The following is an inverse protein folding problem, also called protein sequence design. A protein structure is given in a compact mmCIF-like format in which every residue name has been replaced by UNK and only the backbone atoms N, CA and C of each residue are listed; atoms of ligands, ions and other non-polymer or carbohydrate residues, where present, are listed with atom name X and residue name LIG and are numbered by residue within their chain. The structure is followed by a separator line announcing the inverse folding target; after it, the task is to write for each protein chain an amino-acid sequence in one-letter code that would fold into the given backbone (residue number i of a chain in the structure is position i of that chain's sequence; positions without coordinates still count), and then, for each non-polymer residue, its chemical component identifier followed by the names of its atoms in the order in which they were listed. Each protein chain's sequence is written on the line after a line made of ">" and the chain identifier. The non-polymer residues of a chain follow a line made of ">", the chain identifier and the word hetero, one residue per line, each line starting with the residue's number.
data_IF_856412137644
#
_entry.id   IF_856412137644
#
_cell.length_a   1.000
_cell.length_b   1.000
_cell.length_c   1.000
_cell.angle_alpha   90.00
_cell.angle_beta   90.00
_cell.angle_gamma   90.00
#
_symmetry.space_group_name_H-M   'P 1'
#
loop_
_entity.id
_entity.type
_entity.pdbx_description
1 polymer ?
#
# COMPACT_ATOMS: atom_id res chain seq x y z
N UNK A 1 -2.93 -8.01 4.73
CA UNK A 1 -2.52 -6.87 3.40
C UNK A 1 -4.01 -6.77 3.09
N UNK A 2 -5.07 -7.81 2.16
CA UNK A 2 -5.82 -7.20 1.91
C UNK A 2 -6.86 -6.21 2.72
N UNK A 3 -6.92 -6.80 3.81
CA UNK A 3 -7.65 -6.49 4.70
C UNK A 3 -7.08 -4.41 5.21
N UNK A 4 -6.05 -4.60 5.06
CA UNK A 4 -5.26 -3.61 5.59
C UNK A 4 -6.17 -2.07 3.97
N UNK A 5 -5.79 -2.25 3.49
CA UNK A 5 -6.14 -1.67 1.90
C UNK A 5 -7.44 -1.35 1.94
N UNK A 6 -8.34 -2.46 2.27
CA UNK A 6 -10.00 -2.19 2.05
C UNK A 6 -10.00 -1.66 3.19
N UNK A 7 -9.88 -1.25 4.65
CA UNK A 7 -9.89 -0.30 5.23
C UNK A 7 -9.49 0.86 5.06
N UNK A 8 -8.13 0.71 4.85
CA UNK A 8 -8.11 2.63 4.01
C UNK A 8 -8.46 2.80 2.44
N UNK A 9 -8.68 2.22 1.92
CA UNK A 9 -9.85 2.36 0.55
C UNK A 9 -11.53 3.99 1.45
N UNK A 10 -12.31 2.97 2.49
CA UNK A 10 -12.51 3.57 3.39
C UNK A 10 -12.56 4.46 4.15
N UNK A 11 -11.75 4.84 4.52
CA UNK A 11 -10.79 5.96 5.47
C UNK A 11 -10.33 6.91 4.49
N UNK A 12 -10.62 6.74 2.91
CA UNK A 12 -10.29 7.90 2.17
C UNK A 12 -11.14 8.60 1.48
N UNK A 13 -12.79 7.99 1.88
CA UNK A 13 -13.71 8.17 1.73
C UNK A 13 -14.59 9.13 2.78
N UNK A 14 -13.92 9.15 4.08
CA UNK A 14 -14.27 9.85 4.87
C UNK A 14 -14.21 10.91 5.45
N UNK A 15 -13.42 11.99 4.14
CA UNK A 15 -12.78 12.78 3.41
C UNK A 15 -11.84 13.52 4.57
N UNK A 16 -10.85 12.76 4.83
CA UNK A 16 -9.78 12.69 6.44
C UNK A 16 -8.67 14.14 5.97
N UNK A 17 -9.03 14.15 7.08
CA UNK A 17 -7.73 15.71 6.65
C UNK A 17 -6.12 15.62 6.69
N UNK A 18 -5.76 16.46 6.24
CA UNK A 18 -3.99 16.39 5.31
C UNK A 18 -3.30 15.59 6.20
N UNK A 19 -3.33 15.59 7.76
CA UNK A 19 -2.39 14.54 8.51
C UNK A 19 -2.94 13.54 8.38
N UNK A 20 -4.15 13.36 8.40
CA UNK A 20 -4.88 11.53 8.32
C UNK A 20 -4.32 11.25 6.89
N UNK A 21 -4.45 11.99 5.59
CA UNK A 21 -4.76 11.59 4.90
C UNK A 21 -3.08 11.25 4.58
N UNK A 22 -1.98 11.53 4.28
CA UNK A 22 -0.53 11.18 4.41
C UNK A 22 -0.30 10.11 5.66
N UNK A 23 -0.72 10.12 6.47
CA UNK A 23 -0.55 8.93 7.07
C UNK A 23 -1.44 7.73 7.00
N UNK A 24 -2.28 7.42 6.04
CA UNK A 24 -2.33 6.51 5.34
C UNK A 24 -2.12 6.20 3.83
N UNK A 25 -1.86 7.61 3.21
CA UNK A 25 -0.78 6.86 2.63
C UNK A 25 0.22 6.21 2.21
N UNK A 26 0.83 6.65 3.89
CA UNK A 26 2.30 6.30 4.18
C UNK A 26 2.20 4.72 4.61
N UNK A 27 0.60 4.65 5.51
CA UNK A 27 0.52 2.88 5.98
C UNK A 27 0.39 2.52 4.80
N UNK A 28 -0.07 2.45 3.48
CA UNK A 28 -0.38 1.66 2.44
C UNK A 28 0.77 1.67 1.63
N UNK A 29 1.93 2.25 1.80
CA UNK A 29 3.66 1.92 0.96
C UNK A 29 3.66 1.25 1.72
N UNK A 30 4.05 1.22 3.43
CA UNK A 30 4.80 0.52 4.27
C UNK A 30 4.54 -1.05 4.16
N UNK A 31 2.83 -0.84 4.30
CA UNK A 31 2.07 -2.74 3.67
C UNK A 31 2.56 -2.98 2.40
N UNK A 32 2.24 -2.30 1.30
CA UNK A 32 2.71 -2.52 -0.05
C UNK A 32 4.44 -2.89 -0.16
N UNK A 33 5.18 -2.57 0.51
CA UNK A 33 6.68 -2.93 0.14
C UNK A 33 6.44 -4.18 1.04
N UNK A 34 5.62 -4.22 2.50
CA UNK A 34 6.18 -5.70 3.51
C UNK A 34 5.32 -7.18 2.18
N UNK A 35 4.43 -6.48 1.29
CA UNK A 35 3.68 -7.50 1.06
C UNK A 35 4.38 -8.00 -0.50
N UNK A 36 5.26 -7.23 -0.69
CA UNK A 36 6.23 -7.98 -2.00
C UNK A 36 6.90 -8.66 -1.59
N UNK A 37 8.07 -8.12 0.04
CA UNK A 37 8.52 -8.85 0.93
C UNK A 37 7.84 -11.19 1.00
N UNK A 38 6.54 -10.55 1.01
CA UNK A 38 5.88 -11.71 1.82
C UNK A 38 5.90 -12.65 0.59
N UNK A 39 5.45 -11.90 -0.75
CA UNK A 39 5.79 -12.33 -1.85
C UNK A 39 7.32 -13.07 -2.91
N UNK A 40 8.01 -12.78 -2.06
CA UNK A 40 9.76 -12.81 -2.60
C UNK A 40 9.62 -12.04 -3.92
N UNK A 41 9.57 -10.81 -4.29
CA UNK A 41 9.80 -9.63 -5.29
C UNK A 41 10.77 -9.11 -4.92
N UNK A 42 11.60 -9.02 -6.26
CA UNK A 42 12.79 -7.56 -6.52
C UNK A 42 11.74 -6.66 -6.91
N UNK A 43 11.77 -6.04 -6.59
CA UNK A 43 10.94 -4.50 -6.76
C UNK A 43 11.82 -3.77 -7.90
N UNK A 44 13.43 -3.80 -7.68
CA UNK A 44 14.20 -3.26 -8.25
C UNK A 44 13.91 -3.36 -9.57
N UNK A 45 13.50 -4.60 -9.96
CA UNK A 45 13.34 -5.36 -11.28
C UNK A 45 12.07 -5.20 -12.03
N UNK A 46 11.14 -4.32 -10.72
CA UNK A 46 10.01 -3.74 -11.47
C UNK A 46 9.58 -2.48 -11.62
N UNK A 47 9.03 -1.91 -13.12
CA UNK A 47 8.77 -0.55 -12.83
C UNK A 47 7.46 -0.43 -12.41
N UNK A 48 7.68 0.43 -11.61
CA UNK A 48 6.75 0.67 -10.16
C UNK A 48 6.56 2.39 -10.36
N UNK A 49 5.33 2.87 -10.42
CA UNK A 49 4.80 4.39 -10.52
C UNK A 49 4.82 4.65 -12.22
N UNK A 50 5.26 6.03 -12.18
CA UNK A 50 5.72 6.84 -13.17
C UNK A 50 4.33 7.75 -13.98
N UNK A 51 2.96 7.14 -13.25
CA UNK A 51 1.72 7.85 -13.67
C UNK A 51 1.39 9.26 -13.38
N UNK A 52 1.60 10.57 -13.73
CA UNK A 52 0.78 11.79 -13.69
C UNK A 52 -0.31 11.96 -13.59
N UNK A 53 -1.02 12.43 -12.48
CA UNK A 53 -2.08 12.90 -12.72
C UNK A 53 -2.50 14.21 -11.86
N UNK A 54 -3.50 15.51 -12.58
CA UNK A 54 -3.69 16.44 -12.33
C UNK A 54 -4.62 16.36 -10.48
N UNK A 55 -5.04 15.21 -10.01
CA UNK A 55 -5.56 15.19 -9.05
C UNK A 55 -5.06 14.02 -8.68
N UNK A 56 -4.00 13.45 -7.68
CA UNK A 56 -3.03 12.57 -7.17
C UNK A 56 -3.97 12.33 -6.07
N UNK A 57 -4.90 12.85 -5.23
CA UNK A 57 -5.37 12.04 -4.19
C UNK A 57 -6.33 11.74 -4.51
N UNK A 58 -6.81 11.87 -5.42
CA UNK A 58 -8.55 11.15 -6.34
C UNK A 58 -8.04 9.76 -6.47
N UNK A 59 -6.89 10.04 -7.71
CA UNK A 59 -6.25 8.86 -8.73
C UNK A 59 -5.53 8.18 -7.61
N UNK A 60 -4.65 8.41 -6.81
CA UNK A 60 -4.40 7.33 -5.34
C UNK A 60 -6.03 6.53 -4.61
N UNK A 61 -6.15 7.41 -3.83
CA UNK A 61 -7.83 6.59 -3.21
C UNK A 61 -8.63 5.28 -4.34
N UNK A 62 -8.57 6.01 -5.80
CA UNK A 62 -9.64 5.53 -7.03
C UNK A 62 -8.34 4.00 -7.05
N UNK A 63 -7.44 3.97 -6.84
CA UNK A 63 -6.48 3.07 -7.59
C UNK A 63 -5.93 2.14 -6.04
N UNK A 64 -6.25 2.50 -5.05
CA UNK A 64 -6.25 1.69 -3.73
C UNK A 64 -7.38 0.93 -3.13
N UNK A 65 -8.83 1.86 -4.03
CA UNK A 65 -10.13 1.05 -3.47
C UNK A 65 -10.11 0.32 -4.63
N UNK A 66 -9.54 0.27 -6.17
CA UNK A 66 -9.77 -0.97 -7.14
C UNK A 66 -8.89 -1.74 -6.77
N UNK A 67 -7.84 -1.49 -6.18
CA UNK A 67 -6.61 -3.08 -6.46
C UNK A 67 -7.31 -3.46 -4.87
N UNK A 68 -7.34 -3.33 -3.76
CA UNK A 68 -8.24 -3.65 -2.72
C UNK A 68 -9.61 -4.36 -2.92
N UNK A 69 -10.23 -4.36 -3.95
CA UNK A 69 -11.28 -5.08 -4.35
C UNK A 69 -10.96 -6.51 -4.95
N UNK A 70 -10.00 -6.02 -5.83
CA UNK A 70 -9.67 -7.45 -6.45
C UNK A 70 -8.92 -8.37 -5.77
N UNK A 71 -8.13 -7.68 -4.78
CA UNK A 71 -7.40 -8.66 -3.34
C UNK A 71 -8.33 -9.42 -2.91
N UNK A 72 -9.28 -8.75 -2.38
CA UNK A 72 -10.44 -9.25 -1.97
C UNK A 72 -10.83 -10.33 -2.75
N UNK A 73 -11.67 -10.25 -4.05
CA UNK A 73 -12.11 -11.26 -4.73
C UNK A 73 -10.83 -12.32 -4.94
N UNK A 74 -9.75 -12.00 -4.62
CA UNK A 74 -8.83 -13.07 -5.03
C UNK A 74 -8.53 -13.81 -3.41
N UNK A 75 -8.53 -12.92 -2.21
CA UNK A 75 -8.30 -13.89 -1.22
C UNK A 75 -10.29 -14.55 -1.29
N UNK A 76 -11.27 -14.34 -1.41
CA UNK A 76 -12.61 -15.23 -1.65
C UNK A 76 -12.37 -16.43 -1.89
N UNK A 77 -11.81 -16.30 -3.52
CA UNK A 77 -11.40 -17.46 -4.44
C UNK A 77 -10.26 -18.60 -3.94
N UNK A 78 -9.29 -18.20 -2.81
CA UNK A 78 -8.36 -18.76 -2.46
C UNK A 78 -9.02 -19.25 -1.27
N UNK A 79 -10.00 -18.72 -0.56
CA UNK A 79 -10.82 -19.57 0.85
C UNK A 79 -11.84 -20.87 0.23
N UNK A 80 -12.09 -20.64 -0.65
CA UNK A 80 -13.07 -21.67 -1.56
C UNK A 80 -12.31 -22.41 -1.93
N UNK A 81 -10.88 -22.54 -2.36
CA UNK A 81 -9.80 -23.39 -3.17
C UNK A 81 -10.34 -23.53 -4.31
N UNK A 82 -10.25 -22.81 -4.94
CA UNK A 82 -10.62 -22.69 -6.85
C UNK A 82 -9.25 -22.48 -7.28
N UNK A 83 -9.87 -23.28 -8.44
CA UNK A 83 -8.46 -23.47 -9.54
C UNK A 83 -7.88 -21.63 -9.68
N UNK A 84 -7.31 -20.85 -9.67
CA UNK A 84 -6.81 -19.59 -9.55
C UNK A 84 -5.86 -19.13 -9.24
N UNK A 85 -5.40 -17.95 -10.34
CA UNK A 85 -3.64 -17.73 -9.86
C UNK A 85 -3.72 -16.55 -9.01
N UNK A 86 -3.87 -17.16 -7.68
CA UNK A 86 -3.72 -16.22 -6.69
C UNK A 86 -3.03 -15.41 -6.05
N UNK A 87 -1.29 -16.07 -6.47
CA UNK A 87 -0.13 -15.17 -5.84
C UNK A 87 -0.11 -14.34 -7.41
N UNK A 88 -0.18 -14.38 -8.92
CA UNK A 88 -0.30 -13.46 -10.09
C UNK A 88 -1.12 -11.92 -9.54
N UNK A 89 -2.28 -12.74 -9.40
CA UNK A 89 -3.20 -10.96 -9.26
C UNK A 89 -2.48 -10.67 -7.75
N UNK A 90 -2.69 -11.79 -6.23
CA UNK A 90 -2.15 -10.60 -5.66
C UNK A 90 -0.47 -9.42 -5.74
N UNK A 91 0.03 -10.22 -6.49
CA UNK A 91 1.21 -9.55 -7.16
C UNK A 91 1.21 -7.99 -7.87
N UNK A 92 -0.05 -8.54 -8.44
CA UNK A 92 -0.57 -7.40 -9.88
C UNK A 92 -0.91 -6.03 -8.75
N UNK A 93 -1.88 -6.24 -8.11
CA UNK A 93 -2.10 -5.79 -7.16
C UNK A 93 -1.40 -4.83 -6.19
N UNK A 94 -0.44 -5.57 -5.44
CA UNK A 94 0.35 -4.79 -4.77
C UNK A 94 0.96 -4.03 -5.49
N UNK A 95 1.80 -4.00 -6.43
CA UNK A 95 2.48 -3.26 -7.57
C UNK A 95 1.76 -2.08 -8.00
N UNK A 96 0.30 -2.66 -8.06
CA UNK A 96 -0.40 -1.36 -8.48
C UNK A 96 -0.35 0.02 -7.48
N UNK A 97 -0.81 -0.51 -6.21
CA UNK A 97 -0.91 0.09 -5.41
C UNK A 97 0.50 1.04 -4.51
N UNK A 98 1.02 0.18 -4.70
CA UNK A 98 2.83 0.61 -4.76
C UNK A 98 3.02 1.80 -5.84
N UNK A 99 2.83 1.93 -6.69
CA UNK A 99 2.95 2.21 -7.97
C UNK A 99 1.80 3.62 -7.42
N UNK A 100 0.82 3.41 -7.13
CA UNK A 100 -0.46 4.71 -6.35
C UNK A 100 0.47 5.41 -5.50
N UNK A 101 1.09 4.65 -4.60
CA UNK A 101 1.55 5.24 -3.84
C UNK A 101 3.14 6.58 -4.05
N UNK A 102 4.11 6.00 -4.89
CA UNK A 102 4.73 6.63 -5.48
C UNK A 102 4.56 7.76 -5.97
N UNK A 103 3.55 7.49 -6.90
CA UNK A 103 2.94 9.28 -7.94
C UNK A 103 2.51 10.08 -7.21
N UNK A 104 1.65 9.34 -5.82
CA UNK A 104 1.11 10.15 -5.08
C UNK A 104 2.35 10.87 -4.53
N UNK A 105 3.03 10.74 -3.37
CA UNK A 105 4.83 11.02 -3.01
C UNK A 105 5.20 12.17 -3.63
N UNK A 106 5.38 11.48 -5.15
CA UNK A 106 6.16 12.34 -5.63
C UNK A 106 5.37 13.97 -6.27
N UNK A 107 4.28 13.45 -6.43
CA UNK A 107 3.21 14.58 -6.71
C UNK A 107 2.74 16.03 -5.87
N UNK A 108 2.47 15.27 -4.47
CA UNK A 108 2.69 16.07 -3.35
C UNK A 108 4.05 16.77 -2.33
N UNK A 109 5.22 15.84 -3.52
CA UNK A 109 6.28 16.40 -2.59
C UNK A 109 7.08 15.97 -1.25
N UNK A 110 6.28 15.14 -1.01
CA UNK A 110 6.17 14.69 0.36
C UNK A 110 7.85 13.02 0.26
N UNK A 111 9.09 12.97 0.99
CA UNK A 111 10.10 12.01 1.34
C UNK A 111 9.55 10.86 1.47
N UNK A 112 9.28 9.56 1.08
CA UNK A 112 8.53 8.47 1.07
C UNK A 112 9.66 7.35 1.86
N UNK A 113 10.80 7.83 2.21
CA UNK A 113 11.64 7.36 3.11
C UNK A 113 11.85 7.85 4.57
N UNK A 114 11.36 9.28 4.67
CA UNK A 114 11.76 9.56 5.62
C UNK A 114 10.00 9.89 6.34
N UNK A 115 9.18 9.66 5.86
CA UNK A 115 7.70 9.23 6.39
C UNK A 115 7.51 7.96 6.64
N UNK A 116 8.39 7.28 6.47
CA UNK A 116 8.19 5.50 6.50
C UNK A 116 9.06 5.59 7.79
N UNK A 117 10.23 6.14 8.01
CA UNK A 117 10.78 5.62 9.25
C UNK A 117 10.23 6.67 10.79
N UNK A 118 9.64 7.93 10.64
CA UNK A 118 9.02 8.51 11.41
C UNK A 118 7.92 7.75 11.81
N UNK A 119 7.02 7.30 10.73
CA UNK A 119 5.47 6.10 10.97
C UNK A 119 5.85 4.98 11.73
N UNK A 120 7.31 4.69 11.07
CA UNK A 120 7.91 3.07 12.19
C UNK A 120 8.10 3.61 13.08
N UNK A 121 8.98 4.62 13.69
CA UNK A 121 10.29 4.45 15.13
C UNK A 121 8.81 4.45 16.23
N UNK A 122 7.69 4.92 15.97
CA UNK A 122 6.58 4.09 17.64
C UNK A 122 6.41 3.09 17.79
N UNK A 123 6.24 2.17 16.22
CA UNK A 123 5.99 0.85 16.52
C UNK A 123 7.37 0.56 16.61
N UNK A 124 8.34 0.56 16.02
CA UNK A 124 9.35 0.22 16.56
C UNK A 124 10.08 0.19 18.23
N UNK A 125 9.36 1.34 18.73
CA UNK A 125 9.60 1.76 19.90
C UNK A 125 8.94 0.41 21.35
N UNK A 126 7.12 -0.30 20.59
CA UNK A 126 6.54 -1.16 21.27
C UNK A 126 7.42 -2.52 21.11
N UNK A 127 8.46 -3.04 20.82
CA UNK A 127 8.59 -4.22 20.14
C UNK A 127 9.28 -4.64 21.39
N UNK A 128 9.26 -5.74 21.88
CA UNK A 128 10.18 -6.37 22.99
C UNK A 128 11.81 -6.95 22.63
N UNK A 129 11.80 -6.36 21.40
CA UNK A 129 13.42 -6.10 20.41
C UNK A 129 13.98 -5.31 20.56
N UNK A 130 13.20 -3.93 21.11
CA UNK A 130 13.86 -2.76 20.78
C UNK A 130 14.72 -2.42 21.64
N UNK A 131 16.22 -1.39 21.31
CA UNK A 131 17.27 -1.40 22.11
C UNK A 131 17.73 -2.49 22.44
N UNK A 132 17.59 -3.57 21.97
CA UNK A 132 18.61 -4.90 21.87
C UNK A 132 19.37 -5.01 20.67
N UNK A 133 20.44 -5.31 20.75
CA UNK A 133 21.37 -4.77 19.53
C UNK A 133 22.28 -3.17 19.65
#
# INVERSE_FOLDING_TARGET
>A
MALHFAKYAGRLLEEPADAQFKRIATDALIIAISSANTLNVDLAAKAVGGESSNAPREAFAKRLAIAAGRMAGACERLDHLEDFPFRAVILAEVLAILGACLDLFDAEGWNAVAEMEERLAPIKAKSIFHGKF
#
